data_IF_476499799053
#
_entry.id   IF_476499799053
#
_cell.length_a   1.000
_cell.length_b   1.000
_cell.length_c   1.000
_cell.angle_alpha   90.00
_cell.angle_beta   90.00
_cell.angle_gamma   90.00
#
_symmetry.space_group_name_H-M   'P 1'
#
loop_
_entity.id
_entity.type
_entity.pdbx_description
1 polymer ?
#
# COMPACT_ATOMS: atom_id res chain seq x y z
N UNK A 1 -14.76 -1.27 1.72
CA UNK A 1 -13.83 -0.70 1.69
C UNK A 1 -13.69 -0.61 0.73
N UNK A 2 -13.63 0.76 -0.22
CA UNK A 2 -13.52 1.01 -1.53
C UNK A 2 -11.91 0.75 -1.93
N UNK A 3 -11.68 0.58 -3.16
CA UNK A 3 -10.07 0.03 -3.97
C UNK A 3 -10.19 0.11 -5.27
N UNK A 4 -9.40 0.37 -5.69
CA UNK A 4 -9.34 -0.12 -7.46
C UNK A 4 -7.67 -0.62 -7.87
N UNK A 5 -7.97 -2.25 -8.24
CA UNK A 5 -7.29 -2.93 -8.20
C UNK A 5 -7.30 -3.82 -9.73
N UNK A 6 -6.50 -4.46 -10.30
CA UNK A 6 -6.95 -4.99 -11.76
C UNK A 6 -7.21 -6.65 -11.49
N UNK A 7 -7.17 -7.40 -10.46
CA UNK A 7 -7.71 -8.25 -9.90
C UNK A 7 -7.15 -9.14 -9.03
N UNK A 8 -8.17 -9.19 -8.06
CA UNK A 8 -8.28 -9.98 -6.79
C UNK A 8 -7.57 -11.21 -6.96
N UNK A 9 -7.83 -11.92 -7.97
CA UNK A 9 -7.42 -13.32 -7.96
C UNK A 9 -5.42 -13.55 -7.81
N UNK A 10 -5.16 -12.26 -8.15
CA UNK A 10 -3.55 -12.34 -8.21
C UNK A 10 -3.07 -12.16 -6.91
N UNK A 11 -3.64 -12.00 -5.96
CA UNK A 11 -3.16 -11.93 -4.25
C UNK A 11 -2.25 -13.06 -3.77
N UNK A 12 -2.63 -14.30 -4.09
CA UNK A 12 -1.74 -15.16 -3.46
C UNK A 12 -0.13 -15.26 -4.47
N UNK A 13 -0.20 -14.93 -5.71
CA UNK A 13 1.35 -14.50 -5.96
C UNK A 13 1.87 -13.36 -5.48
N UNK A 14 1.00 -12.52 -5.34
CA UNK A 14 1.58 -10.79 -4.38
C UNK A 14 2.40 -11.40 -3.30
N UNK A 15 1.06 -12.28 -2.06
CA UNK A 15 1.70 -12.99 -1.33
C UNK A 15 3.52 -13.44 -1.05
N UNK A 16 3.89 -13.98 -2.41
CA UNK A 16 4.47 -15.16 -2.03
C UNK A 16 6.20 -14.06 -2.60
N UNK A 17 5.83 -13.18 -3.41
CA UNK A 17 6.66 -12.00 -3.52
C UNK A 17 7.07 -11.44 -2.89
N UNK A 18 6.17 -10.79 -1.94
CA UNK A 18 5.93 -9.45 -0.62
C UNK A 18 6.91 -10.20 0.62
N UNK A 19 6.41 -11.79 0.63
CA UNK A 19 6.90 -12.74 2.06
C UNK A 19 8.57 -12.54 1.76
N UNK A 20 8.63 -13.01 0.16
CA UNK A 20 10.51 -13.00 -0.01
C UNK A 20 11.11 -11.61 0.36
N UNK A 21 10.60 -10.49 -0.52
CA UNK A 21 10.97 -9.46 -0.34
C UNK A 21 11.20 -8.63 1.78
N UNK A 22 10.26 -9.13 1.85
CA UNK A 22 10.05 -8.84 3.63
C UNK A 22 11.63 -9.10 4.32
N UNK A 23 12.15 -10.97 3.85
CA UNK A 23 13.02 -11.48 4.47
C UNK A 23 14.11 -10.67 4.28
N UNK A 24 14.56 -9.42 3.22
CA UNK A 24 15.32 -8.84 2.78
C UNK A 24 15.56 -7.38 3.08
N UNK A 25 14.03 -6.78 4.15
CA UNK A 25 14.05 -5.97 4.57
C UNK A 25 13.97 -6.25 5.99
N UNK A 26 14.94 -6.28 6.45
CA UNK A 26 15.46 -6.93 8.44
C UNK A 26 14.72 -5.62 9.19
N UNK A 27 15.04 -4.48 8.52
CA UNK A 27 14.89 -2.91 9.31
C UNK A 27 13.39 -2.70 9.92
N UNK A 28 12.31 -3.37 8.45
CA UNK A 28 11.19 -3.00 8.45
C UNK A 28 10.66 -4.09 9.39
N UNK A 29 10.73 -5.51 9.18
CA UNK A 29 10.86 -6.86 9.79
C UNK A 29 10.69 -6.35 11.40
N UNK A 30 11.85 -6.00 11.76
CA UNK A 30 12.18 -5.58 13.08
C UNK A 30 11.26 -4.24 13.38
N UNK A 31 11.24 -3.41 12.88
CA UNK A 31 9.81 -2.35 12.97
C UNK A 31 8.28 -2.94 13.50
N UNK A 32 8.27 -3.65 12.51
CA UNK A 32 6.40 -4.29 12.79
C UNK A 32 6.33 -5.16 13.86
N UNK A 33 7.43 -5.74 13.81
CA UNK A 33 7.28 -6.72 15.71
C UNK A 33 7.25 -5.85 16.90
N UNK A 34 7.82 -4.36 16.71
CA UNK A 34 7.61 -3.45 17.54
C UNK A 34 6.46 -2.54 17.78
N UNK A 35 6.00 -1.97 16.24
CA UNK A 35 4.55 -1.25 16.11
C UNK A 35 3.34 -2.23 16.18
N UNK A 36 3.44 -3.39 15.95
CA UNK A 36 2.65 -4.56 16.36
C UNK A 36 2.27 -4.37 17.70
N UNK A 37 2.95 -4.19 18.59
CA UNK A 37 2.85 -4.53 20.13
C UNK A 37 2.52 -2.97 20.99
N UNK A 38 3.13 -1.93 20.09
CA UNK A 38 3.22 -0.51 20.82
C UNK A 38 1.83 0.79 19.83
N UNK A 39 1.50 0.05 18.85
CA UNK A 39 0.07 0.52 17.87
C UNK A 39 0.74 2.17 18.13
N UNK A 40 1.69 2.65 17.98
CA UNK A 40 2.20 4.02 17.69
C UNK A 40 1.17 4.99 16.93
N UNK A 41 0.86 4.32 15.99
CA UNK A 41 0.14 4.86 14.78
C UNK A 41 -1.76 5.07 14.95
N UNK A 42 -1.88 4.14 15.98
CA UNK A 42 -3.30 4.47 16.38
C UNK A 42 -3.87 5.26 15.96
N UNK A 43 -4.83 5.59 15.08
CA UNK A 43 -6.32 6.63 14.91
C UNK A 43 -5.16 7.47 13.98
N UNK A 44 -3.99 7.39 13.01
CA UNK A 44 -3.31 8.19 12.42
C UNK A 44 -3.89 7.98 11.08
N UNK A 45 -4.56 8.42 10.34
CA UNK A 45 -5.12 8.17 8.99
C UNK A 45 -3.52 8.57 8.27
N UNK A 46 -2.86 7.52 7.29
CA UNK A 46 -1.84 8.07 6.32
C UNK A 46 -2.64 7.54 4.77
N UNK A 47 -2.18 8.40 3.96
CA UNK A 47 -2.39 8.77 2.53
C UNK A 47 -1.09 8.41 2.02
N UNK A 48 -1.06 7.29 0.41
CA UNK A 48 0.41 7.32 0.21
C UNK A 48 0.07 7.57 -1.36
N UNK A 49 1.06 8.41 -2.45
CA UNK A 49 0.88 8.16 -3.54
C UNK A 49 2.92 7.68 -3.92
N UNK A 50 2.62 6.22 -4.08
CA UNK A 50 4.70 5.65 -4.35
C UNK A 50 4.03 5.13 -5.26
N UNK A 51 5.67 4.51 -6.07
CA UNK A 51 5.24 3.00 -6.26
C UNK A 51 4.65 1.76 -5.81
N UNK A 52 3.58 1.07 -6.73
CA UNK A 52 3.05 -0.04 -5.83
C UNK A 52 3.89 -1.06 -6.06
N UNK A 53 4.86 -1.64 -5.47
CA UNK A 53 5.69 -2.73 -5.40
C UNK A 53 5.57 -3.58 -4.13
N UNK A 54 6.30 -4.93 -4.14
CA UNK A 54 6.83 -5.58 -3.15
C UNK A 54 7.36 -4.73 -1.69
N UNK A 55 8.47 -3.61 -2.27
CA UNK A 55 8.90 -2.84 -0.66
C UNK A 55 7.45 -2.28 -0.18
N UNK A 56 7.46 -1.44 -1.10
CA UNK A 56 5.77 -0.70 -0.44
C UNK A 56 5.11 -0.89 0.10
N UNK A 57 4.60 -2.74 -0.39
CA UNK A 57 3.57 -3.45 0.38
C UNK A 57 4.38 -3.72 1.69
N UNK A 58 5.86 -4.56 2.14
CA UNK A 58 6.26 -4.06 3.10
C UNK A 58 6.34 -3.35 4.31
N UNK A 59 6.88 -1.76 3.60
CA UNK A 59 6.11 -0.49 4.21
C UNK A 59 4.61 -0.28 4.62
N UNK A 60 3.68 -0.31 4.26
CA UNK A 60 2.65 -0.40 4.25
C UNK A 60 2.03 -1.53 5.54
N UNK A 61 2.68 -2.68 5.32
CA UNK A 61 2.00 -3.90 6.47
C UNK A 61 2.33 -3.70 7.75
N UNK A 62 3.87 -2.78 7.84
CA UNK A 62 4.56 -2.18 8.92
C UNK A 62 4.21 -1.10 9.49
N UNK A 63 3.31 0.19 8.76
CA UNK A 63 2.64 1.03 8.99
C UNK A 63 1.11 0.30 9.77
N UNK A 64 0.20 -0.34 8.88
CA UNK A 64 -1.23 -1.10 9.53
C UNK A 64 -0.22 -1.62 10.66
N UNK A 65 0.71 -2.26 10.60
CA UNK A 65 1.06 -2.95 12.37
C UNK A 65 1.00 -1.90 12.98
N UNK A 66 1.71 -0.79 12.87
CA UNK A 66 1.47 -0.03 13.86
C UNK A 66 -0.01 0.76 14.46
N UNK A 67 -1.26 0.32 13.68
CA UNK A 67 -2.21 0.75 14.11
C UNK A 67 -3.25 1.92 13.02
N UNK A 68 -1.71 2.30 11.80
CA UNK A 68 -2.47 3.18 10.79
C UNK A 68 -3.77 2.78 10.31
N UNK A 69 -4.37 3.95 9.88
CA UNK A 69 -5.61 3.22 8.67
C UNK A 69 -4.94 4.15 7.09
N UNK A 70 -4.83 3.22 6.11
CA UNK A 70 -3.84 3.63 5.34
C UNK A 70 -4.71 3.34 3.77
N UNK A 71 -4.35 4.49 3.06
CA UNK A 71 -4.71 4.13 1.28
C UNK A 71 -3.16 4.17 0.66
N UNK A 72 -3.41 3.78 -0.27
CA UNK A 72 -1.87 3.62 -1.94
C UNK A 72 -2.84 4.07 -2.57
N UNK A 73 -1.91 4.71 -3.69
CA UNK A 73 -2.01 5.01 -5.01
C UNK A 73 -0.79 4.65 -5.53
N UNK A 74 -0.49 4.83 -6.96
CA UNK A 74 0.54 4.58 -7.96
C UNK A 74 1.34 6.20 -7.42
N UNK A 75 2.29 6.21 -7.83
CA UNK A 75 2.96 7.48 -8.16
C UNK A 75 3.27 7.51 -9.52
N UNK A 76 3.11 6.33 -10.19
CA UNK A 76 3.67 6.27 -11.65
C UNK A 76 2.70 5.03 -12.35
N UNK A 77 1.54 5.43 -13.30
CA UNK A 77 1.03 4.66 -14.40
C UNK A 77 1.46 3.44 -14.62
N UNK A 78 2.89 3.35 -14.49
CA UNK A 78 3.47 1.78 -15.14
C UNK A 78 4.52 1.12 -14.03
N UNK A 79 4.49 1.94 -12.71
CA UNK A 79 5.48 1.17 -11.95
C UNK A 79 4.49 -0.12 -10.86
N UNK A 80 3.33 0.34 -10.91
CA UNK A 80 2.08 -1.12 -10.15
C UNK A 80 2.94 -2.44 -11.01
N UNK A 81 2.66 -3.09 -9.46
CA UNK A 81 2.79 -5.25 -9.44
C UNK A 81 0.85 -5.06 -9.26
N UNK A 82 0.47 -5.47 -10.07
CA UNK A 82 -0.65 -5.28 -10.03
C UNK A 82 -1.16 -6.72 -8.76
N UNK A 83 -0.25 -7.81 -9.11
CA UNK A 83 -0.15 -9.25 -7.64
C UNK A 83 -0.21 -8.48 -6.36
N UNK A 84 1.18 -7.52 -6.54
CA UNK A 84 1.15 -6.75 -5.17
C UNK A 84 -0.31 -6.23 -5.01
N UNK A 85 -0.98 -5.29 -5.41
CA UNK A 85 -1.68 -4.23 -5.01
C UNK A 85 -3.56 -5.12 -5.00
N UNK A 86 -3.08 -5.98 -5.24
CA UNK A 86 -4.03 -7.11 -5.20
C UNK A 86 -4.00 -8.16 -3.68
N UNK A 87 -2.93 -8.10 -3.22
CA UNK A 87 -2.11 -9.34 -2.20
C UNK A 87 -2.77 -7.97 -0.75
N UNK A 88 -2.47 -6.77 -0.95
CA UNK A 88 -2.30 -5.81 -0.15
C UNK A 88 -4.20 -5.39 0.54
N UNK A 89 -4.61 -5.15 -0.75
CA UNK A 89 -6.50 -5.21 -0.69
C UNK A 89 -6.90 -6.87 -0.37
N UNK A 90 -6.59 -7.79 -0.90
CA UNK A 90 -7.24 -8.83 -0.14
C UNK A 90 -7.04 -9.62 0.80
N UNK A 91 -5.69 -9.98 1.47
CA UNK A 91 -5.54 -10.34 2.69
C UNK A 91 -5.08 -9.80 3.74
N UNK A 92 -4.96 -8.40 3.56
CA UNK A 92 -4.33 -7.30 4.25
C UNK A 92 -5.78 -6.16 4.69
N UNK A 93 -6.65 -5.57 3.75
CA UNK A 93 -7.97 -5.24 3.51
C UNK A 93 -7.20 -3.34 3.75
N UNK A 94 -6.08 -3.14 3.20
CA UNK A 94 -5.28 -1.96 2.48
C UNK A 94 -5.72 -1.57 1.42
N UNK A 95 -6.88 -0.51 1.54
CA UNK A 95 -7.20 0.29 0.52
C UNK A 95 -5.99 0.64 -0.57
N UNK A 96 -6.19 -0.07 -1.80
CA UNK A 96 -5.21 0.37 -3.02
C UNK A 96 -5.83 0.66 -4.13
N UNK A 97 -5.61 1.67 -4.37
CA UNK A 97 -5.99 2.45 -5.94
C UNK A 97 -4.86 2.31 -6.72
N UNK A 98 -4.58 1.55 -7.71
CA UNK A 98 -3.83 1.51 -8.15
C UNK A 98 -3.76 0.11 -9.77
N UNK A 99 -3.67 0.45 -10.60
CA UNK A 99 -3.55 -0.76 -11.49
C UNK A 99 -2.51 -0.48 -13.11
N UNK A 100 -1.70 -1.35 -13.18
CA UNK A 100 -0.31 -1.36 -14.28
C UNK A 100 -0.90 -0.27 -15.50
N UNK A 101 -0.35 0.56 -16.15
CA UNK A 101 -0.85 0.54 -17.43
C UNK A 101 -1.98 1.96 -17.40
N UNK A 102 -2.51 2.19 -16.39
CA UNK A 102 -3.63 3.01 -16.10
C UNK A 102 -3.42 4.29 -17.20
N UNK A 103 -4.40 4.97 -17.77
CA UNK A 103 -4.50 5.80 -17.86
C UNK A 103 -4.55 7.40 -17.27
N UNK A 104 -4.27 8.45 -18.07
CA UNK A 104 -4.13 9.85 -17.12
C UNK A 104 -5.57 10.13 -15.94
N UNK A 105 -6.83 10.04 -16.53
CA UNK A 105 -7.96 10.58 -15.85
C UNK A 105 -7.74 9.15 -14.52
N UNK A 106 -7.95 7.87 -14.73
CA UNK A 106 -7.80 7.09 -13.90
C UNK A 106 -6.92 7.02 -12.68
N UNK A 107 -5.59 7.71 -13.09
CA UNK A 107 -4.24 7.96 -12.07
C UNK A 107 -4.86 9.02 -11.02
N UNK A 108 -4.98 10.04 -12.21
CA UNK A 108 -5.63 11.16 -10.77
C UNK A 108 -6.85 10.93 -9.76
N UNK A 109 -7.92 10.46 -10.57
CA UNK A 109 -9.42 9.77 -9.88
C UNK A 109 -8.23 8.92 -8.48
N UNK A 110 -7.40 8.04 -8.62
CA UNK A 110 -6.96 7.17 -7.69
C UNK A 110 -5.99 7.85 -6.77
N UNK A 111 -5.53 8.91 -6.70
CA UNK A 111 -5.21 10.24 -6.27
C UNK A 111 -6.05 10.83 -5.48
N UNK A 112 -7.11 11.53 -5.68
CA UNK A 112 -8.22 11.94 -5.26
C UNK A 112 -9.01 10.85 -4.22
N UNK A 113 -8.86 9.38 -4.77
CA UNK A 113 -9.27 8.57 -3.89
C UNK A 113 -8.70 8.28 -2.52
N UNK A 114 -7.21 8.58 -2.61
CA UNK A 114 -6.41 8.56 -1.53
C UNK A 114 -6.16 9.44 -0.56
N UNK A 115 -7.03 10.57 -1.00
CA UNK A 115 -6.87 12.09 -0.56
C UNK A 115 -8.85 12.24 0.14
N UNK A 116 -9.51 11.21 0.14
CA UNK A 116 -10.83 11.31 0.40
C UNK A 116 -10.73 10.63 1.50
N UNK A 117 -9.81 9.72 2.46
CA UNK A 117 -9.52 9.39 3.39
C UNK A 117 -9.26 10.81 4.48
N UNK A 118 -8.97 11.58 4.28
CA UNK A 118 -8.57 12.94 4.54
C UNK A 118 -7.43 12.23 5.66
N UNK A 119 -6.11 12.25 4.74
CA UNK A 119 -5.08 11.49 5.47
C UNK A 119 -4.19 12.74 6.82
N UNK A 120 -4.08 12.83 8.02
CA UNK A 120 -3.60 13.16 8.71
C UNK A 120 -2.00 13.86 8.31
N UNK A 121 -1.25 12.81 7.47
CA UNK A 121 -0.35 12.32 6.99
C UNK A 121 -0.13 11.83 5.53
N UNK A 122 0.59 12.73 4.48
CA UNK A 122 0.75 12.36 3.57
C UNK A 122 2.41 11.84 3.47
N UNK A 123 2.83 10.98 2.21
CA UNK A 123 3.64 10.25 1.89
C UNK A 123 3.99 10.19 0.42
N UNK A 124 4.55 10.98 -0.32
CA UNK A 124 4.57 10.78 -1.42
C UNK A 124 6.08 10.86 -1.98
N UNK A 125 6.43 10.57 -3.56
CA UNK A 125 7.26 9.98 -4.54
C UNK A 125 6.85 10.74 -5.66
N UNK A 126 8.08 11.94 -6.00
CA UNK A 126 7.41 12.57 -7.49
C UNK A 126 6.66 13.31 -7.77
N UNK A 127 6.16 14.23 -6.10
CA UNK A 127 5.20 15.78 -6.27
C UNK A 127 6.19 16.85 -7.19
#
# INVERSE_FOLDING_TARGET
>A
MKYDVKDLGLARLGRGRVEWAERQMPVLGMLRQKFARQKPLKGIRIGACLHVTTETSVLMLTLKAGGAKLALCASNPLSTQDDVAAYLVKEHGIPVFAVKGEGRERYYSHINAVLDIKPHITMDDGA
#
